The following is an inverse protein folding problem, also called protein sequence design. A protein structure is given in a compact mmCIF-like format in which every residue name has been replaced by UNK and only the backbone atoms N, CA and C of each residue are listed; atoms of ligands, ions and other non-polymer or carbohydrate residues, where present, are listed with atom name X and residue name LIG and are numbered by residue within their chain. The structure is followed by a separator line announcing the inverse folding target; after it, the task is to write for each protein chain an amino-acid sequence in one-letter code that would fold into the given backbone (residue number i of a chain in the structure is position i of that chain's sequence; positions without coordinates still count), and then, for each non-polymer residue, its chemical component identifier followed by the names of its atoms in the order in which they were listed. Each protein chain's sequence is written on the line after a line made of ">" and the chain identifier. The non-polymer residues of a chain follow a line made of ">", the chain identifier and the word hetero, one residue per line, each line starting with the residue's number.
data_IF_133865291179
#
_entry.id   IF_133865291179
#
_cell.length_a   1.000
_cell.length_b   1.000
_cell.length_c   1.000
_cell.angle_alpha   90.00
_cell.angle_beta   90.00
_cell.angle_gamma   90.00
#
_symmetry.space_group_name_H-M   'P 1'
#
loop_
_entity.id
_entity.type
_entity.pdbx_description
1 polymer ?
#
# COMPACT_ATOMS: atom_id res chain seq x y z
N UNK A 1 49.32 27.40 26.19
CA UNK A 1 48.70 28.41 26.07
C UNK A 1 46.79 28.51 26.27
N UNK A 2 46.45 29.07 27.41
CA UNK A 2 45.65 28.88 28.00
C UNK A 2 44.78 30.18 27.35
N UNK A 3 43.18 29.25 27.10
CA UNK A 3 41.76 30.21 26.99
C UNK A 3 40.97 29.79 28.09
N UNK A 4 40.27 30.12 29.11
CA UNK A 4 39.49 29.75 29.43
C UNK A 4 38.36 30.85 29.74
N UNK A 5 37.38 30.20 29.23
CA UNK A 5 35.80 30.82 28.95
C UNK A 5 34.98 30.52 30.15
N UNK A 6 34.48 31.29 30.99
CA UNK A 6 33.95 31.98 31.57
C UNK A 6 32.18 32.74 31.98
N UNK A 7 31.13 31.70 32.10
CA UNK A 7 30.03 32.78 32.22
C UNK A 7 28.80 32.91 31.15
N UNK A 8 28.25 32.61 31.29
CA UNK A 8 26.76 32.92 32.77
C UNK A 8 25.59 32.10 32.84
N UNK A 9 25.06 31.95 34.10
CA UNK A 9 23.99 30.74 34.48
C UNK A 9 23.13 32.86 34.77
N UNK A 10 21.77 32.36 34.42
CA UNK A 10 20.88 32.58 34.93
C UNK A 10 19.60 31.66 35.33
N UNK A 11 18.96 31.77 36.26
CA UNK A 11 18.20 31.52 36.86
C UNK A 11 16.79 32.16 37.51
N UNK A 12 15.93 32.33 35.91
CA UNK A 12 14.78 32.68 36.31
C UNK A 12 13.49 31.87 37.27
N UNK A 13 13.49 32.46 38.07
CA UNK A 13 12.49 31.90 38.63
C UNK A 13 11.07 32.16 37.98
N UNK A 14 10.08 31.57 37.60
CA UNK A 14 8.62 31.94 37.01
C UNK A 14 7.65 31.95 38.28
N UNK A 15 6.72 32.57 38.34
CA UNK A 15 5.75 32.47 38.97
C UNK A 15 4.77 31.86 39.19
N UNK A 16 4.31 30.91 40.21
CA UNK A 16 2.79 30.25 40.22
C UNK A 16 1.92 30.87 39.54
N UNK A 17 1.28 30.71 38.53
CA UNK A 17 -0.11 31.46 37.96
C UNK A 17 -0.90 30.08 38.66
N UNK A 18 -2.13 30.75 39.13
CA UNK A 18 -3.11 30.16 40.16
C UNK A 18 -4.44 29.44 38.85
N UNK A 19 -4.18 28.14 38.91
CA UNK A 19 -5.09 27.17 37.94
C UNK A 19 -6.47 27.46 38.68
N UNK A 20 -7.01 28.49 37.45
CA UNK A 20 -8.78 28.61 37.18
C UNK A 20 -9.27 27.35 36.29
N UNK A 21 -10.54 26.43 37.08
CA UNK A 21 -11.02 25.31 36.34
C UNK A 21 -11.11 25.86 35.03
N UNK A 22 -11.50 24.93 34.15
CA UNK A 22 -12.04 25.74 32.59
C UNK A 22 -13.26 25.34 32.72
N UNK A 23 -14.83 26.22 32.73
CA UNK A 23 -15.92 25.27 32.34
C UNK A 23 -16.01 24.27 31.13
N UNK A 24 -16.78 23.49 31.73
CA UNK A 24 -17.04 22.59 30.86
C UNK A 24 -17.45 22.72 29.27
N UNK A 25 -17.57 21.98 28.65
CA UNK A 25 -17.45 22.35 27.20
C UNK A 25 -18.64 22.20 26.83
N UNK A 26 -19.37 23.16 26.56
CA UNK A 26 -20.90 22.89 25.58
C UNK A 26 -20.64 21.90 24.82
N UNK A 27 -21.74 21.43 24.96
CA UNK A 27 -22.56 19.38 23.74
C UNK A 27 -22.32 20.65 22.44
N UNK A 28 -21.60 20.06 21.33
CA UNK A 28 -21.64 20.39 20.27
C UNK A 28 -22.50 19.75 19.34
N UNK A 29 -23.42 20.64 19.06
CA UNK A 29 -24.98 19.90 17.89
C UNK A 29 -24.08 19.75 16.87
N UNK A 30 -23.86 18.79 16.32
CA UNK A 30 -23.13 17.94 15.28
C UNK A 30 -24.93 18.31 14.67
N UNK A 31 -24.48 19.36 13.35
CA UNK A 31 -25.50 19.72 12.44
C UNK A 31 -25.48 18.55 11.34
N UNK A 32 -26.00 17.76 10.76
CA UNK A 32 -26.65 16.53 10.05
C UNK A 32 -25.62 17.36 8.25
N UNK A 33 -24.51 16.68 7.87
CA UNK A 33 -24.23 16.97 6.88
C UNK A 33 -24.66 16.05 6.22
N UNK A 34 -25.39 16.34 4.92
CA UNK A 34 -26.09 15.64 3.99
C UNK A 34 -26.16 14.22 3.50
N UNK A 35 -25.92 13.16 3.84
CA UNK A 35 -25.97 12.00 3.66
C UNK A 35 -26.55 11.46 2.61
N UNK A 36 -25.66 11.68 1.35
CA UNK A 36 -26.21 11.39 -0.04
C UNK A 36 -24.64 10.49 -0.64
N UNK A 37 -23.80 10.12 -0.10
CA UNK A 37 -22.35 9.39 -0.26
C UNK A 37 -22.81 8.28 -0.28
N UNK A 38 -23.03 7.52 -1.46
CA UNK A 38 -23.65 6.08 -1.41
C UNK A 38 -23.60 5.06 -0.10
N UNK A 39 -24.90 5.08 0.55
CA UNK A 39 -25.19 3.75 1.26
C UNK A 39 -24.62 2.55 0.74
N UNK A 40 -24.22 2.34 -0.38
CA UNK A 40 -23.68 0.89 -1.35
C UNK A 40 -22.74 0.50 -1.39
N UNK A 41 -21.78 1.73 -1.09
CA UNK A 41 -20.47 1.20 -0.48
C UNK A 41 -20.09 1.09 0.70
N UNK A 42 -20.46 1.58 1.89
CA UNK A 42 -20.70 1.11 3.23
C UNK A 42 -20.86 -0.38 3.42
N UNK A 43 -22.28 -0.52 2.49
CA UNK A 43 -22.02 -2.18 3.38
C UNK A 43 -21.26 -3.21 2.83
N UNK A 44 -20.76 -3.14 1.59
CA UNK A 44 -19.85 -4.43 1.49
C UNK A 44 -18.41 -4.52 1.87
N UNK A 45 -18.13 -3.06 2.77
CA UNK A 45 -17.00 -3.20 3.42
C UNK A 45 -17.69 -3.58 5.15
N UNK A 46 -18.32 -3.39 5.36
CA UNK A 46 -19.19 -3.60 6.62
C UNK A 46 -18.95 -5.09 7.14
N UNK A 47 -19.74 -6.05 5.70
CA UNK A 47 -19.81 -7.48 5.49
C UNK A 47 -18.16 -8.19 5.09
N UNK A 48 -17.74 -7.43 5.02
CA UNK A 48 -16.19 -7.67 4.98
C UNK A 48 -15.28 -7.85 6.17
N UNK A 49 -15.93 -6.90 6.91
CA UNK A 49 -15.03 -6.51 8.43
C UNK A 49 -16.20 -7.44 9.68
N UNK A 50 -16.86 -7.55 9.07
CA UNK A 50 -18.11 -8.81 9.75
C UNK A 50 -17.43 -10.02 9.83
N UNK A 51 -17.18 -10.17 8.17
CA UNK A 51 -16.67 -11.77 7.85
C UNK A 51 -15.66 -12.21 8.41
N UNK A 52 -14.51 -11.02 8.65
CA UNK A 52 -13.11 -11.13 9.19
C UNK A 52 -13.03 -11.23 10.74
N UNK A 53 -13.70 -10.54 11.38
CA UNK A 53 -14.32 -10.50 12.60
C UNK A 53 -15.16 -11.77 13.16
N UNK A 54 -16.11 -12.69 12.21
CA UNK A 54 -16.87 -13.86 12.75
C UNK A 54 -15.63 -15.10 12.44
N UNK A 55 -14.48 -14.92 12.03
CA UNK A 55 -13.31 -15.83 11.96
C UNK A 55 -13.71 -16.71 11.10
N UNK A 56 -12.03 -16.95 10.30
CA UNK A 56 -11.51 -17.82 9.43
C UNK A 56 -11.50 -17.54 8.03
N UNK A 57 -10.85 -17.16 7.61
CA UNK A 57 -10.50 -16.82 5.91
C UNK A 57 -10.30 -18.13 5.01
N UNK A 58 -11.45 -18.27 4.38
CA UNK A 58 -12.08 -19.61 3.20
C UNK A 58 -11.41 -20.33 2.33
N UNK A 59 -10.21 -21.30 3.29
CA UNK A 59 -9.76 -22.10 2.22
C UNK A 59 -10.10 -22.65 0.86
N UNK A 60 -11.01 -23.27 1.33
CA UNK A 60 -11.94 -24.09 0.72
C UNK A 60 -11.99 -23.06 -1.00
N UNK A 61 -12.57 -21.87 -0.60
CA UNK A 61 -12.43 -21.32 -2.15
C UNK A 61 -11.03 -20.37 -2.76
N UNK A 62 -10.54 -20.18 -1.54
CA UNK A 62 -8.87 -19.81 -2.14
C UNK A 62 -7.77 -20.57 -1.11
N UNK A 63 -7.48 -21.96 -1.84
CA UNK A 63 -6.70 -22.93 -1.20
C UNK A 63 -5.12 -22.18 -1.30
N UNK A 64 -5.12 -21.35 -2.68
CA UNK A 64 -3.23 -20.77 -2.45
C UNK A 64 -2.72 -19.81 -1.60
N UNK A 65 -4.10 -19.08 -1.38
CA UNK A 65 -3.64 -18.27 -0.17
C UNK A 65 -3.67 -18.85 1.02
N UNK A 66 -3.92 -19.44 1.81
CA UNK A 66 -3.83 -20.58 2.51
C UNK A 66 -2.28 -21.07 2.76
N UNK A 67 -1.44 -21.09 1.75
CA UNK A 67 -0.39 -21.77 2.14
C UNK A 67 0.68 -20.54 2.26
N UNK A 68 2.32 -21.07 2.41
CA UNK A 68 3.10 -20.53 2.49
C UNK A 68 3.50 -19.64 1.36
N UNK A 69 4.09 -18.07 0.91
CA UNK A 69 4.15 -17.21 2.43
C UNK A 69 2.95 -16.80 3.14
N UNK A 70 1.71 -16.61 2.02
CA UNK A 70 0.68 -15.93 2.46
C UNK A 70 -0.43 -16.17 3.93
N UNK A 71 -0.24 -17.37 4.22
CA UNK A 71 -0.78 -18.22 5.11
C UNK A 71 -2.28 -17.44 5.65
N UNK A 72 -3.08 -17.09 5.07
CA UNK A 72 -4.02 -16.20 5.00
C UNK A 72 -5.23 -16.58 6.41
N UNK A 73 -5.47 -17.65 6.34
CA UNK A 73 -6.03 -18.12 7.54
C UNK A 73 -5.84 -18.18 8.93
N UNK A 74 -4.24 -18.03 9.02
CA UNK A 74 -3.39 -17.49 10.78
C UNK A 74 -4.09 -15.96 10.84
N UNK A 75 -4.18 -15.08 10.08
CA UNK A 75 -4.84 -13.58 9.91
C UNK A 75 -5.82 -13.40 10.84
N UNK A 76 -5.72 -12.93 11.83
CA UNK A 76 -7.37 -12.64 12.77
C UNK A 76 -7.41 -11.03 12.42
N UNK A 77 -8.59 -9.97 12.52
CA UNK A 77 -8.69 -8.80 12.58
C UNK A 77 -7.72 -8.12 13.37
N UNK A 78 -7.37 -8.97 14.72
CA UNK A 78 -6.41 -8.49 15.94
C UNK A 78 -4.76 -7.79 14.86
N UNK A 79 -4.53 -9.51 13.97
CA UNK A 79 -3.54 -8.86 13.06
C UNK A 79 -3.58 -7.79 11.94
N UNK A 80 -4.81 -7.50 11.51
CA UNK A 80 -5.18 -6.20 11.25
C UNK A 80 -4.41 -4.94 12.18
N UNK A 81 -5.10 -4.77 13.47
CA UNK A 81 -4.76 -3.97 13.95
C UNK A 81 -3.57 -3.88 14.27
N UNK A 82 -2.92 -4.84 15.12
CA UNK A 82 -1.62 -4.84 14.91
C UNK A 82 -1.05 -4.64 13.78
N UNK A 83 -1.01 -4.84 12.39
CA UNK A 83 -0.28 -4.37 11.31
C UNK A 83 -0.49 -2.61 11.48
N UNK A 84 -1.38 -2.20 11.16
CA UNK A 84 -1.99 -0.38 11.15
C UNK A 84 -1.19 0.06 12.39
N UNK A 85 -1.28 -0.66 13.51
CA UNK A 85 -0.57 0.02 14.90
C UNK A 85 1.18 0.20 14.58
N UNK A 86 1.52 -0.97 14.36
CA UNK A 86 3.22 -1.47 14.32
C UNK A 86 3.76 -1.31 12.53
N UNK A 87 3.16 -0.49 12.09
CA UNK A 87 3.64 -0.61 10.61
C UNK A 87 3.69 -1.93 10.08
N UNK A 88 3.73 -1.44 8.70
CA UNK A 88 3.69 -3.18 7.95
C UNK A 88 5.13 -3.06 7.38
N UNK A 89 6.08 -4.00 8.60
CA UNK A 89 7.40 -4.57 8.46
C UNK A 89 7.99 -3.76 9.47
N UNK A 90 7.62 -4.02 10.60
CA UNK A 90 7.75 -4.33 12.00
C UNK A 90 9.02 -5.10 12.54
N UNK A 91 9.59 -5.89 11.59
CA UNK A 91 10.30 -6.63 11.50
C UNK A 91 12.08 -5.99 10.77
N UNK A 92 11.39 -5.42 9.84
CA UNK A 92 12.38 -4.65 8.66
C UNK A 92 12.26 -5.85 7.03
N UNK A 93 10.95 -6.24 7.19
CA UNK A 93 10.28 -6.95 6.05
C UNK A 93 9.11 -6.97 5.84
N UNK A 94 9.08 -7.25 4.29
CA UNK A 94 7.20 -7.75 4.00
C UNK A 94 6.25 -8.03 4.52
N UNK A 95 4.93 -7.57 4.80
CA UNK A 95 4.13 -8.22 5.66
C UNK A 95 2.89 -8.86 4.46
N UNK A 96 2.98 -9.92 4.04
CA UNK A 96 1.84 -9.96 3.11
C UNK A 96 0.26 -10.28 3.27
N UNK A 97 0.26 -10.26 4.91
CA UNK A 97 -1.40 -10.21 5.18
C UNK A 97 -2.24 -9.07 4.69
N UNK A 98 -1.59 -7.54 4.29
CA UNK A 98 -2.38 -7.40 3.74
C UNK A 98 -2.94 -7.87 2.22
N UNK A 99 -2.37 -8.62 1.76
CA UNK A 99 -2.65 -9.46 0.87
C UNK A 99 -4.62 -10.20 0.57
N UNK A 100 -4.23 -10.62 1.61
CA UNK A 100 -5.76 -11.58 2.52
C UNK A 100 -7.10 -10.99 2.40
N UNK A 101 -6.82 -9.19 2.46
CA UNK A 101 -8.26 -8.83 2.15
C UNK A 101 -8.68 -8.84 0.57
N UNK A 102 -7.84 -9.17 -0.01
CA UNK A 102 -8.58 -8.92 -1.50
C UNK A 102 -8.41 -10.19 -2.26
N UNK A 103 -9.11 -11.93 -1.40
CA UNK A 103 -9.06 -12.74 -2.23
C UNK A 103 -9.22 -13.42 -3.13
N UNK A 104 -10.17 -12.48 -3.93
CA UNK A 104 -10.46 -12.26 -5.59
C UNK A 104 -9.82 -12.12 -6.66
N UNK A 105 -8.12 -11.79 -6.14
CA UNK A 105 -6.70 -11.89 -6.29
C UNK A 105 -5.71 -12.92 -6.40
N UNK A 106 -6.57 -14.07 -5.85
CA UNK A 106 -6.48 -15.13 -5.17
C UNK A 106 -5.34 -15.65 -6.35
N UNK A 107 -5.54 -16.51 -7.79
CA UNK A 107 -4.60 -16.64 -8.54
C UNK A 107 -3.51 -15.29 -9.03
N UNK A 108 -3.66 -14.54 -8.88
CA UNK A 108 -2.57 -14.07 -9.13
C UNK A 108 -1.07 -13.87 -7.70
N UNK A 109 -2.05 -13.65 -6.52
CA UNK A 109 -1.19 -13.69 -5.85
C UNK A 109 -0.42 -15.45 -5.30
N UNK A 110 -1.49 -16.33 -5.70
CA UNK A 110 -0.98 -17.66 -5.23
C UNK A 110 0.38 -18.09 -6.28
N UNK A 111 -0.19 -17.52 -7.55
CA UNK A 111 0.60 -18.02 -8.67
C UNK A 111 2.23 -17.07 -8.42
N UNK A 112 2.14 -15.94 -8.36
CA UNK A 112 3.09 -15.43 -7.83
C UNK A 112 4.36 -15.69 -6.57
N UNK A 113 3.21 -15.55 -5.83
CA UNK A 113 4.00 -15.72 -4.12
C UNK A 113 4.75 -16.82 -3.70
N UNK A 114 3.67 -17.98 -4.46
CA UNK A 114 3.64 -19.90 -3.17
C UNK A 114 4.16 -20.39 -4.81
N UNK A 115 3.35 -20.42 -5.99
CA UNK A 115 4.10 -21.44 -7.33
C UNK A 115 5.59 -20.44 -7.66
N UNK A 116 5.95 -19.18 -7.48
CA UNK A 116 7.40 -18.60 -7.74
C UNK A 116 7.11 -18.52 -9.43
N UNK A 117 5.77 -18.47 -9.80
CA UNK A 117 5.74 -18.09 -11.33
C UNK A 117 5.60 -16.80 -11.65
N UNK A 118 6.56 -16.07 -11.57
CA UNK A 118 6.16 -14.53 -11.80
C UNK A 118 5.75 -13.85 -13.57
N UNK A 119 6.14 -15.00 -14.20
CA UNK A 119 5.38 -14.28 -15.83
C UNK A 119 4.01 -14.93 -15.68
N UNK A 120 3.62 -16.13 -15.29
CA UNK A 120 2.45 -16.69 -15.17
C UNK A 120 1.87 -15.71 -14.63
N UNK A 121 1.57 -15.08 -13.25
CA UNK A 121 0.78 -14.22 -12.31
C UNK A 121 0.67 -13.33 -13.12
N UNK A 122 1.89 -12.58 -13.75
CA UNK A 122 1.13 -11.36 -14.55
C UNK A 122 0.51 -11.56 -15.85
N UNK A 123 0.67 -12.75 -16.67
CA UNK A 123 -0.18 -12.80 -17.51
C UNK A 123 -1.93 -12.48 -17.05
N UNK A 124 -2.46 -13.33 -15.66
CA UNK A 124 -3.56 -13.77 -14.91
C UNK A 124 -4.24 -12.75 -14.64
N UNK A 125 -3.11 -11.75 -14.46
CA UNK A 125 -3.55 -10.42 -13.67
C UNK A 125 -3.70 -9.35 -14.65
N UNK A 126 -3.11 -9.56 -15.85
CA UNK A 126 -3.42 -8.69 -17.02
C UNK A 126 -5.09 -9.07 -16.94
N UNK A 127 -4.92 -10.30 -17.39
CA UNK A 127 -6.54 -10.77 -17.88
C UNK A 127 -7.62 -10.23 -17.11
N UNK A 128 -7.48 -10.56 -15.54
CA UNK A 128 -8.39 -10.14 -14.89
C UNK A 128 -8.74 -8.79 -14.64
N UNK A 129 -7.80 -7.97 -15.08
CA UNK A 129 -7.29 -6.67 -15.12
C UNK A 129 -8.25 -5.88 -16.62
N UNK A 130 -7.98 -6.54 -17.54
CA UNK A 130 -8.54 -5.72 -19.08
C UNK A 130 -10.13 -6.43 -19.24
N UNK A 131 -10.56 -7.40 -18.44
CA UNK A 131 -11.74 -8.09 -17.96
C UNK A 131 -12.80 -7.34 -17.23
N UNK A 132 -12.22 -6.41 -16.96
CA UNK A 132 -13.41 -5.62 -15.75
C UNK A 132 -13.80 -6.44 -14.10
N UNK A 133 -12.22 -7.55 -13.87
CA UNK A 133 -12.82 -8.37 -12.64
C UNK A 133 -12.74 -7.74 -11.58
N UNK A 134 -11.73 -5.91 -11.51
CA UNK A 134 -11.43 -5.71 -10.24
C UNK A 134 -12.21 -4.46 -10.24
N UNK A 135 -12.62 -4.10 -11.48
CA UNK A 135 -13.55 -2.72 -11.70
C UNK A 135 -14.00 -2.68 -13.10
N UNK A 136 -14.24 -1.47 -13.60
CA UNK A 136 -13.88 -0.76 -14.97
C UNK A 136 -12.30 -1.01 -15.63
N UNK A 137 -12.19 -2.21 -16.12
CA UNK A 137 -11.24 -2.82 -16.79
C UNK A 137 -9.95 -1.46 -17.25
N UNK A 138 -10.60 -0.46 -17.74
CA UNK A 138 -9.78 0.35 -18.64
C UNK A 138 -9.35 1.22 -17.91
N UNK A 139 -10.20 1.72 -16.82
CA UNK A 139 -9.41 2.36 -15.78
C UNK A 139 -8.68 1.65 -14.81
N UNK A 140 -8.76 0.71 -14.38
CA UNK A 140 -7.93 -0.09 -13.61
C UNK A 140 -6.28 -0.10 -14.64
N UNK A 141 -6.81 -0.93 -15.77
CA UNK A 141 -5.08 -0.79 -16.75
C UNK A 141 -4.24 0.68 -17.20
N UNK A 142 -5.41 1.64 -16.82
CA UNK A 142 -4.42 3.09 -17.43
C UNK A 142 -4.01 3.12 -15.72
N UNK A 143 -4.72 3.06 -14.71
CA UNK A 143 -4.11 3.60 -13.32
C UNK A 143 -2.59 2.60 -12.96
N UNK A 144 -2.53 1.10 -13.46
CA UNK A 144 -1.33 0.03 -13.86
C UNK A 144 -0.25 0.76 -14.75
N UNK A 145 -0.94 0.64 -15.99
CA UNK A 145 0.05 1.38 -16.93
C UNK A 145 0.92 2.68 -15.88
N UNK A 146 0.42 3.52 -16.18
CA UNK A 146 1.19 4.67 -15.82
C UNK A 146 1.92 4.51 -14.31
N UNK A 147 1.27 3.83 -13.65
CA UNK A 147 2.47 3.75 -12.57
C UNK A 147 3.62 2.45 -12.88
N UNK A 148 3.35 1.58 -13.85
CA UNK A 148 4.53 0.99 -14.68
C UNK A 148 5.54 1.96 -15.47
N UNK A 149 4.82 2.58 -15.82
CA UNK A 149 5.62 3.68 -17.03
C UNK A 149 6.63 4.56 -15.66
N UNK A 150 6.05 5.74 -15.09
CA UNK A 150 6.39 5.99 -13.90
C UNK A 150 7.38 5.74 -13.35
N UNK A 151 7.31 4.64 -12.49
CA UNK A 151 8.25 4.36 -11.36
C UNK A 151 9.34 3.26 -12.66
N UNK A 152 9.28 3.08 -13.93
CA UNK A 152 10.41 2.90 -14.75
C UNK A 152 10.61 1.62 -14.36
N UNK A 153 9.56 0.65 -14.16
CA UNK A 153 9.29 -0.80 -14.37
C UNK A 153 9.16 -1.51 -15.50
N UNK A 154 9.00 -0.61 -16.19
CA UNK A 154 9.33 -1.35 -17.93
C UNK A 154 10.44 -1.45 -18.63
N UNK A 155 11.64 -0.95 -18.08
CA UNK A 155 13.27 -0.97 -17.92
C UNK A 155 13.76 -1.71 -16.76
N UNK A 156 12.73 -1.96 -16.00
CA UNK A 156 13.49 -2.79 -14.71
C UNK A 156 14.39 -4.05 -15.26
N UNK A 157 15.86 -3.93 -15.32
CA UNK A 157 16.76 -5.16 -15.25
C UNK A 157 16.97 -5.92 -14.02
N UNK A 158 16.85 -5.59 -13.01
CA UNK A 158 16.98 -6.29 -11.65
C UNK A 158 15.69 -7.42 -11.08
N UNK A 159 14.73 -6.93 -11.42
CA UNK A 159 13.64 -7.87 -11.46
C UNK A 159 13.59 -8.75 -12.78
N UNK A 160 14.02 -10.34 -12.41
CA UNK A 160 14.14 -11.47 -13.27
C UNK A 160 12.89 -12.51 -12.81
N UNK A 161 12.26 -13.47 -13.53
CA UNK A 161 11.48 -14.30 -13.68
C UNK A 161 11.97 -15.25 -12.36
N UNK A 162 12.93 -15.40 -12.32
CA UNK A 162 13.44 -16.30 -10.87
C UNK A 162 13.32 -15.32 -9.81
N UNK A 163 13.40 -14.07 -9.47
CA UNK A 163 13.21 -13.04 -8.37
C UNK A 163 12.40 -13.63 -7.16
N UNK A 164 13.21 -13.45 -6.09
CA UNK A 164 12.02 -13.95 -5.10
C UNK A 164 11.55 -13.15 -3.83
N UNK A 165 11.08 -13.08 -2.76
CA UNK A 165 10.95 -12.17 -2.20
C UNK A 165 11.91 -11.31 -1.35
N UNK A 166 12.92 -12.29 -1.25
CA UNK A 166 14.21 -11.89 -0.25
C UNK A 166 15.03 -10.71 -1.01
N UNK A 167 14.79 -11.32 -2.35
CA UNK A 167 15.62 -10.32 -3.43
C UNK A 167 14.44 -9.21 -3.81
N UNK A 168 13.68 -9.18 -3.30
CA UNK A 168 12.60 -8.29 -4.08
C UNK A 168 12.84 -7.14 -3.33
N UNK A 169 12.95 -7.41 -1.22
CA UNK A 169 13.24 -6.52 -0.30
C UNK A 169 14.61 -5.96 -0.63
N UNK A 170 15.53 -6.55 -0.80
CA UNK A 170 16.57 -5.90 -1.48
C UNK A 170 16.96 -4.29 -2.36
N UNK A 171 15.61 -4.94 -3.29
CA UNK A 171 15.70 -4.19 -4.40
C UNK A 171 15.00 -3.11 -3.96
N UNK A 172 13.82 -3.34 -3.04
CA UNK A 172 13.31 -2.33 -2.27
C UNK A 172 14.27 -1.52 -1.36
N UNK A 173 15.01 -1.83 -0.39
CA UNK A 173 15.93 -1.19 0.05
C UNK A 173 16.82 -0.21 -1.21
N UNK A 174 17.63 -0.79 -2.07
CA UNK A 174 18.34 -0.12 -2.69
C UNK A 174 17.51 1.43 -3.53
N UNK A 175 16.09 0.99 -3.70
CA UNK A 175 15.21 2.05 -4.67
C UNK A 175 14.54 2.76 -3.83
N UNK A 176 14.49 2.61 -2.83
CA UNK A 176 13.24 3.47 -1.69
C UNK A 176 14.40 3.62 -0.37
N UNK A 177 15.02 2.66 -0.08
CA UNK A 177 15.57 2.62 1.01
C UNK A 177 14.79 2.27 2.18
N UNK A 178 15.55 1.42 3.11
CA UNK A 178 14.90 0.70 4.02
C UNK A 178 13.53 0.97 4.73
N UNK A 179 14.41 2.36 5.55
CA UNK A 179 13.13 3.07 6.70
C UNK A 179 11.79 3.07 5.51
N UNK A 180 11.81 3.96 4.50
CA UNK A 180 11.06 4.39 3.76
C UNK A 180 9.77 3.63 3.38
N UNK A 181 10.15 2.33 3.14
CA UNK A 181 9.28 0.93 2.68
C UNK A 181 8.60 0.41 3.60
N UNK A 182 9.46 -0.18 4.95
CA UNK A 182 9.43 -0.44 5.95
C UNK A 182 8.10 0.45 7.27
N UNK A 183 7.87 1.82 6.88
CA UNK A 183 7.30 2.36 7.78
C UNK A 183 5.79 2.85 6.97
N UNK A 184 5.99 2.77 5.54
CA UNK A 184 4.68 3.51 5.01
C UNK A 184 3.26 3.34 5.58
N UNK A 185 2.97 2.02 5.86
CA UNK A 185 2.42 1.53 6.53
C UNK A 185 1.80 1.96 7.95
N UNK A 186 2.82 2.63 8.49
CA UNK A 186 2.63 3.48 9.90
C UNK A 186 1.16 4.55 10.10
N UNK A 187 0.61 4.14 11.22
CA UNK A 187 -0.72 5.57 11.48
C UNK A 187 0.24 6.81 11.53
N UNK A 188 1.32 6.75 12.13
CA UNK A 188 1.86 7.76 11.90
C UNK A 188 2.39 8.70 10.81
N UNK A 189 2.35 7.82 9.72
CA UNK A 189 2.65 8.25 8.28
C UNK A 189 0.62 8.35 7.73
N UNK A 190 -0.07 7.19 8.04
CA UNK A 190 -1.58 7.51 6.96
C UNK A 190 -1.76 8.99 7.52
N UNK A 191 -1.22 9.20 9.01
CA UNK A 191 -2.22 10.16 9.42
C UNK A 191 -1.92 11.81 9.05
N UNK A 192 -0.38 11.76 8.40
CA UNK A 192 0.01 12.98 7.94
C UNK A 192 0.15 12.18 5.93
N UNK A 193 -0.52 11.50 5.25
CA UNK A 193 -0.37 10.85 4.36
C UNK A 193 -1.81 11.16 3.51
N UNK A 194 -2.33 11.87 4.32
CA UNK A 194 -4.13 11.95 4.14
C UNK A 194 -4.11 12.54 3.01
N UNK A 195 -3.15 13.03 1.82
CA UNK A 195 -3.31 13.00 0.82
C UNK A 195 -3.05 11.94 -0.49
N UNK A 196 -3.08 10.47 0.36
CA UNK A 196 -2.94 9.70 -0.24
C UNK A 196 -4.16 8.92 -1.73
N UNK A 197 -4.62 9.37 -0.47
CA UNK A 197 -6.53 9.18 -1.54
C UNK A 197 -6.53 10.55 -2.25
N UNK A 198 -6.26 11.41 -2.29
CA UNK A 198 -6.77 12.57 -2.90
C UNK A 198 -5.65 12.34 -4.25
N UNK A 199 -4.27 11.67 -3.98
CA UNK A 199 -3.41 11.39 -5.34
C UNK A 199 -4.41 10.38 -6.30
N UNK A 200 -5.46 9.70 -6.01
CA UNK A 200 -5.17 8.56 -6.89
C UNK A 200 -6.03 8.94 -7.91
N UNK A 201 -5.87 8.62 -9.40
CA UNK A 201 -6.37 8.89 -10.67
C UNK A 201 -7.77 9.20 -10.04
N UNK A 202 -8.76 10.15 -10.70
CA UNK A 202 -9.87 10.64 -11.08
C UNK A 202 -10.19 9.98 -12.40
N UNK A 203 -11.64 9.33 -12.03
CA UNK A 203 -12.09 9.05 -13.11
C UNK A 203 -11.47 7.44 -14.46
N UNK A 204 -9.67 7.19 -13.86
CA UNK A 204 -9.64 6.40 -14.33
C UNK A 204 -8.39 7.46 -15.69
N UNK A 205 -7.92 8.27 -15.44
CA UNK A 205 -6.96 8.43 -16.56
C UNK A 205 -5.92 8.02 -16.58
N UNK A 206 -5.21 7.43 -15.07
CA UNK A 206 -4.19 6.92 -14.27
C UNK A 206 -3.31 8.17 -13.73
N UNK A 207 -2.13 7.75 -12.81
CA UNK A 207 -1.17 8.95 -12.67
C UNK A 207 -0.22 9.34 -13.59
N UNK A 208 0.07 10.85 -13.55
CA UNK A 208 0.45 11.66 -14.04
C UNK A 208 1.84 12.09 -13.56
N UNK A 209 2.34 11.73 -12.65
CA UNK A 209 3.73 11.76 -11.82
C UNK A 209 4.00 11.21 -10.53
N UNK A 210 5.17 11.01 -10.27
CA UNK A 210 5.85 10.05 -9.29
C UNK A 210 5.82 10.42 -8.12
N UNK A 211 4.73 11.87 -7.72
CA UNK A 211 4.56 12.14 -6.07
C UNK A 211 3.29 11.54 -6.14
N UNK A 212 2.85 10.71 -7.15
CA UNK A 212 1.27 10.14 -7.02
C UNK A 212 1.89 8.60 -6.43
N UNK A 213 2.34 8.08 -7.55
CA UNK A 213 3.09 6.56 -7.80
C UNK A 213 4.02 6.19 -6.69
N UNK A 214 4.88 7.04 -5.73
CA UNK A 214 5.31 6.33 -4.75
C UNK A 214 5.46 5.68 -3.95
N UNK A 215 3.83 5.84 -3.31
CA UNK A 215 3.58 5.63 -2.20
C UNK A 215 3.34 4.18 -2.56
N UNK A 216 2.44 4.37 -3.58
CA UNK A 216 2.19 3.11 -4.19
C UNK A 216 3.19 1.71 -4.16
N UNK A 217 4.03 2.36 -4.88
CA UNK A 217 5.42 1.34 -4.84
C UNK A 217 5.82 1.37 -3.45
N UNK A 218 5.92 1.90 -2.70
CA UNK A 218 6.67 1.79 -1.14
C UNK A 218 5.31 0.99 -0.44
N UNK A 219 4.47 0.93 -1.03
CA UNK A 219 3.18 -0.29 -0.60
C UNK A 219 3.26 -1.37 -0.98
N UNK A 220 3.32 -1.43 -2.33
CA UNK A 220 4.37 -2.74 -2.74
C UNK A 220 5.63 -3.41 -2.32
N UNK A 221 6.11 -2.52 -1.78
CA UNK A 221 7.35 -3.46 -0.97
C UNK A 221 7.10 -4.08 0.00
N UNK A 222 6.47 -2.68 1.01
CA UNK A 222 5.77 -3.11 2.56
C UNK A 222 4.96 -4.63 2.35
N UNK A 223 4.55 -4.93 1.45
CA UNK A 223 3.68 -6.00 1.05
C UNK A 223 3.74 -7.28 0.09
N UNK A 224 5.10 -6.99 0.26
CA UNK A 224 6.05 -7.62 -0.66
C UNK A 224 5.78 -7.99 -2.05
N UNK A 225 5.12 -7.63 -2.55
CA UNK A 225 4.44 -7.52 -4.04
C UNK A 225 5.31 -6.96 -4.90
N UNK A 226 6.62 -6.23 -4.63
CA UNK A 226 6.72 -5.34 -5.67
C UNK A 226 7.42 -6.44 -6.98
N UNK A 227 7.93 -7.48 -6.90
CA UNK A 227 8.31 -8.10 -7.91
C UNK A 227 7.44 -8.60 -8.72
N UNK A 228 6.60 -8.70 -7.94
CA UNK A 228 5.09 -9.40 -8.57
C UNK A 228 4.80 -8.46 -9.70
N UNK A 229 4.64 -7.28 -9.36
CA UNK A 229 4.38 -5.59 -10.09
C UNK A 229 5.18 -5.38 -10.66
N UNK A 230 6.58 -5.42 -10.56
CA UNK A 230 7.26 -4.92 -11.96
C UNK A 230 6.96 -6.07 -13.24
N UNK A 231 7.26 -7.55 -12.86
CA UNK A 231 6.95 -8.61 -13.97
C UNK A 231 5.61 -8.37 -14.61
N UNK A 232 4.83 -8.28 -13.34
CA UNK A 232 3.68 -7.46 -14.12
C UNK A 232 3.39 -6.40 -15.44
N UNK A 233 4.18 -5.63 -15.48
CA UNK A 233 4.48 -4.33 -15.84
C UNK A 233 5.16 -4.64 -17.23
N UNK A 234 6.28 -5.56 -16.89
CA UNK A 234 7.13 -5.89 -18.25
C UNK A 234 6.67 -6.90 -18.68
N UNK A 235 5.71 -7.51 -18.94
CA UNK A 235 5.05 -8.81 -19.43
C UNK A 235 3.91 -8.34 -20.01
N UNK A 236 3.26 -7.57 -19.83
CA UNK A 236 2.09 -7.05 -20.53
C UNK A 236 1.87 -5.46 -20.29
N UNK A 237 1.56 -4.13 -19.77
CA UNK A 237 1.84 -3.06 -20.41
C UNK A 237 2.70 -2.71 -20.99
N UNK A 238 3.74 -2.99 -20.25
CA UNK A 238 5.21 -2.01 -20.67
C UNK A 238 5.36 -2.44 -22.39
N UNK A 239 4.59 -3.52 -23.08
CA UNK A 239 4.90 -4.55 -24.19
C UNK A 239 2.90 -3.96 -25.39
N UNK A 240 2.13 -3.03 -24.66
CA UNK A 240 1.21 -3.05 -24.92
C UNK A 240 1.08 -1.60 -25.97
N UNK A 241 1.42 -1.83 -27.11
CA UNK A 241 1.26 -0.17 -27.94
C UNK A 241 0.31 0.52 -27.52
N UNK A 242 -1.35 0.23 -27.13
CA UNK A 242 -1.91 1.50 -26.79
C UNK A 242 -1.38 1.89 -25.62
N UNK A 243 -1.09 1.25 -24.39
CA UNK A 243 -0.51 1.77 -22.64
C UNK A 243 1.03 2.89 -23.21
N UNK A 244 1.81 2.14 -24.10
CA UNK A 244 3.16 2.79 -24.63
C UNK A 244 2.84 4.51 -25.05
N UNK A 245 2.00 3.89 -26.33
CA UNK A 245 1.64 5.29 -26.58
C UNK A 245 1.05 6.50 -25.82
N UNK A 246 0.18 5.81 -24.50
CA UNK A 246 -0.59 6.85 -23.99
C UNK A 246 0.48 7.14 -22.90
N UNK A 247 1.54 6.27 -22.49
CA UNK A 247 2.27 6.94 -21.04
C UNK A 247 3.87 6.54 -21.42
N UNK A 248 4.28 6.18 -22.44
CA UNK A 248 5.72 5.79 -21.94
C UNK A 248 6.40 7.26 -22.05
N UNK A 249 5.74 8.11 -22.38
CA UNK A 249 6.22 9.60 -22.23
C UNK A 249 6.51 10.14 -20.71
N UNK A 250 6.39 9.28 -19.69
CA UNK A 250 6.07 9.27 -18.39
C UNK A 250 7.27 8.34 -17.67
N UNK A 251 8.09 7.55 -18.67
CA UNK A 251 9.13 6.88 -18.39
C UNK A 251 10.19 8.36 -17.69
N UNK A 252 11.01 7.66 -16.92
CA UNK A 252 12.07 8.43 -16.74
C UNK A 252 13.44 7.83 -17.90
#
# INVERSE_FOLDING_TARGET
>A
MARAGLLFALVGLSPAAALRRAPPPEPVELHSVGTNVSKVTMNTVGDNIKRALEGHFNCEAYPGMCQEPLNCQRHTVFNLFQQLRNTAGKSGHADLSGLCYGPDAEPFWSTCLVQKNLVLAARLHYEQTISGKFQDGEKQANTDASFCFIEGLCKDEAVTNATTLAEAEQLCDGRYGHDEWTRVMSVGRLLQDSKMMEQMPKDGAGFEDRSQTRQVALQACAKGHFHCSAMYCKETLCRDEKYIRKFGHLAP
#
